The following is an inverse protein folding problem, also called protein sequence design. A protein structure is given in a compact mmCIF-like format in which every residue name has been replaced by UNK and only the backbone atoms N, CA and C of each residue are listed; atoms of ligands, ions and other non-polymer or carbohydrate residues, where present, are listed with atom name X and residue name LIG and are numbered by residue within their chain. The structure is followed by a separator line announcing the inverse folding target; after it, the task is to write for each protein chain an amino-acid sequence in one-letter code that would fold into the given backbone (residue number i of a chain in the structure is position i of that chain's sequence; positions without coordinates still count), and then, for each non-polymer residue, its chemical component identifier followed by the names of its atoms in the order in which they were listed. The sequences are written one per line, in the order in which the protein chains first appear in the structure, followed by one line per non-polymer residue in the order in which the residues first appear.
data_IF_343652782589
#
_entry.id   IF_343652782589
#
_cell.length_a   1.000
_cell.length_b   1.000
_cell.length_c   1.000
_cell.angle_alpha   90.00
_cell.angle_beta   90.00
_cell.angle_gamma   90.00
#
_symmetry.space_group_name_H-M   'P 1'
#
loop_
_entity.id
_entity.type
_entity.pdbx_description
1 polymer ?
#
# COMPACT_ATOMS: atom_id res chain seq x y z
N UNK A 1 -34.22 -56.00 12.78
CA UNK A 1 -33.13 -56.46 14.26
C UNK A 1 -31.91 -55.96 14.36
N UNK A 2 -31.42 -54.88 14.53
CA UNK A 2 -30.71 -54.87 16.10
C UNK A 2 -29.30 -54.98 15.73
N UNK A 3 -28.51 -53.81 15.72
CA UNK A 3 -26.82 -53.96 16.47
C UNK A 3 -25.52 -54.22 15.60
N UNK A 4 -25.20 -53.25 15.49
CA UNK A 4 -23.92 -51.76 15.85
C UNK A 4 -22.80 -52.92 16.80
N UNK A 5 -21.52 -52.30 16.87
CA UNK A 5 -20.46 -52.40 17.21
C UNK A 5 -20.06 -53.45 16.59
N UNK A 6 -18.23 -53.40 17.02
CA UNK A 6 -17.17 -52.35 16.79
C UNK A 6 -16.25 -52.82 16.59
N UNK A 7 -14.80 -52.36 16.16
CA UNK A 7 -13.42 -52.29 16.47
C UNK A 7 -12.49 -53.82 15.98
N UNK A 8 -11.06 -53.52 14.86
CA UNK A 8 -10.02 -53.21 15.30
C UNK A 8 -9.08 -53.00 14.45
N UNK A 9 -8.64 -51.59 14.05
CA UNK A 9 -7.63 -51.37 14.49
C UNK A 9 -6.26 -51.96 14.18
N UNK A 10 -5.62 -52.28 13.08
CA UNK A 10 -4.07 -52.01 13.46
C UNK A 10 -3.63 -52.33 11.53
N UNK A 11 -2.69 -51.85 11.51
CA UNK A 11 -1.46 -51.68 11.31
C UNK A 11 -0.82 -51.77 10.12
N UNK A 12 0.59 -50.70 10.04
CA UNK A 12 1.23 -49.84 8.71
C UNK A 12 0.62 -48.49 8.40
N UNK A 13 1.43 -47.63 9.16
CA UNK A 13 1.79 -46.56 8.41
C UNK A 13 2.93 -46.04 9.43
N UNK A 14 3.80 -46.36 10.27
CA UNK A 14 4.95 -45.60 10.65
C UNK A 14 6.00 -46.18 9.65
N UNK A 15 5.92 -44.89 9.20
CA UNK A 15 7.31 -45.16 8.09
C UNK A 15 7.09 -43.81 7.20
N UNK A 16 7.74 -42.16 7.70
CA UNK A 16 7.67 -41.12 7.37
C UNK A 16 6.68 -40.25 8.22
N UNK A 17 6.93 -39.26 9.51
CA UNK A 17 7.07 -38.49 9.46
C UNK A 17 8.16 -37.91 8.61
N UNK A 18 7.79 -37.27 7.65
CA UNK A 18 8.70 -36.72 7.04
C UNK A 18 8.29 -35.47 8.24
N UNK A 19 9.41 -34.90 8.94
CA UNK A 19 9.08 -32.94 9.49
C UNK A 19 9.07 -32.57 8.45
N UNK A 20 7.73 -32.14 8.05
CA UNK A 20 7.03 -31.21 7.34
C UNK A 20 7.84 -29.81 8.22
N UNK A 21 9.16 -29.34 7.43
CA UNK A 21 9.55 -28.29 8.50
C UNK A 21 8.47 -27.22 8.42
N UNK A 22 8.58 -26.51 9.87
CA UNK A 22 7.26 -25.75 10.14
C UNK A 22 8.03 -24.42 8.93
N UNK A 23 7.47 -24.24 7.65
CA UNK A 23 7.89 -22.71 6.92
C UNK A 23 7.44 -22.08 8.37
N UNK A 24 8.52 -21.19 8.63
CA UNK A 24 8.05 -20.01 9.23
C UNK A 24 7.44 -19.43 7.85
N UNK A 25 5.82 -19.05 7.98
CA UNK A 25 5.32 -17.95 7.39
C UNK A 25 5.77 -16.58 7.67
N UNK A 26 6.79 -15.95 6.93
CA UNK A 26 6.98 -14.44 7.56
C UNK A 26 5.88 -13.86 7.48
N UNK A 27 5.58 -13.12 8.34
CA UNK A 27 4.28 -12.59 8.49
C UNK A 27 4.87 -11.06 7.42
N UNK A 28 3.95 -10.61 6.92
CA UNK A 28 3.88 -9.95 5.31
C UNK A 28 4.38 -8.66 6.03
N UNK A 29 5.17 -8.22 5.15
CA UNK A 29 6.05 -7.06 5.58
C UNK A 29 5.02 -5.54 5.37
N UNK A 30 3.83 -5.06 5.90
CA UNK A 30 2.65 -4.14 5.73
C UNK A 30 3.25 -2.90 6.13
N UNK A 31 3.47 -2.01 5.65
CA UNK A 31 3.06 -0.33 5.78
C UNK A 31 2.26 0.47 5.33
N UNK A 32 1.85 1.33 5.69
CA UNK A 32 0.85 2.20 5.04
C UNK A 32 1.85 3.12 4.63
N UNK A 33 0.90 3.94 3.09
CA UNK A 33 1.44 4.69 2.66
C UNK A 33 0.75 5.67 1.79
N UNK A 34 0.88 6.97 2.11
CA UNK A 34 0.61 8.64 2.00
C UNK A 34 1.02 8.99 0.14
N UNK A 35 0.39 9.21 -0.66
CA UNK A 35 0.69 9.96 -1.79
C UNK A 35 1.11 11.66 -0.95
N UNK A 36 2.44 11.76 -1.84
CA UNK A 36 2.59 13.28 -1.37
C UNK A 36 3.36 13.67 -2.54
N UNK A 37 3.75 15.28 -2.59
CA UNK A 37 4.39 15.57 -3.72
C UNK A 37 5.38 16.66 -2.99
N UNK A 38 6.22 17.09 -4.24
CA UNK A 38 7.27 18.24 -4.12
C UNK A 38 7.62 19.33 -5.24
N UNK A 39 7.72 20.18 -4.84
CA UNK A 39 7.70 21.27 -5.74
C UNK A 39 9.49 21.10 -6.36
N UNK A 40 9.76 21.27 -7.66
CA UNK A 40 11.34 21.07 -7.77
C UNK A 40 11.46 22.72 -8.13
N UNK A 41 12.25 23.30 -7.28
CA UNK A 41 13.16 24.24 -7.62
C UNK A 41 13.21 25.32 -9.01
N UNK A 42 12.94 26.07 -9.78
CA UNK A 42 12.92 26.79 -11.04
C UNK A 42 11.45 25.87 -11.78
N UNK A 43 10.48 25.17 -11.06
CA UNK A 43 9.34 24.51 -11.98
C UNK A 43 8.45 25.56 -11.67
N UNK A 44 7.02 24.93 -12.13
CA UNK A 44 6.13 26.07 -12.26
C UNK A 44 5.62 26.29 -10.72
N UNK A 45 5.14 27.55 -10.68
CA UNK A 45 4.29 27.96 -9.47
C UNK A 45 3.72 26.91 -8.95
N UNK A 46 3.23 27.21 -7.60
CA UNK A 46 2.25 26.08 -6.62
C UNK A 46 1.09 26.92 -6.96
N UNK A 47 0.86 28.37 -7.43
CA UNK A 47 -0.13 28.89 -7.34
C UNK A 47 -1.23 28.59 -8.66
N UNK A 48 -0.65 27.80 -9.86
CA UNK A 48 -0.83 27.30 -10.86
C UNK A 48 -1.47 25.57 -10.87
N UNK A 49 -0.77 25.32 -10.07
CA UNK A 49 -1.65 23.82 -9.33
C UNK A 49 -3.24 24.29 -8.43
N UNK A 50 -2.87 25.34 -7.54
CA UNK A 50 -3.77 24.92 -6.62
C UNK A 50 -4.90 25.90 -7.82
N UNK A 51 -4.93 26.88 -8.36
CA UNK A 51 -5.93 26.89 -10.11
C UNK A 51 -6.32 25.86 -10.41
N UNK A 52 -5.53 24.55 -10.63
CA UNK A 52 -6.18 23.75 -11.19
C UNK A 52 -6.82 22.76 -10.28
N UNK A 53 -6.37 22.55 -9.03
CA UNK A 53 -7.51 21.96 -8.29
C UNK A 53 -8.66 22.36 -7.80
N UNK A 54 -8.48 24.55 -7.82
CA UNK A 54 -9.94 24.91 -7.85
C UNK A 54 -10.99 24.53 -9.31
N UNK A 55 -10.32 24.50 -10.35
CA UNK A 55 -11.33 23.93 -11.42
C UNK A 55 -11.74 22.33 -11.32
N UNK A 56 -10.97 21.87 -10.65
CA UNK A 56 -11.38 20.09 -10.51
C UNK A 56 -12.27 20.41 -9.30
N UNK A 57 -12.85 21.11 -8.59
CA UNK A 57 -13.28 20.96 -7.44
C UNK A 57 -12.87 21.47 -6.21
N UNK A 58 -11.93 21.13 -6.10
CA UNK A 58 -10.95 21.20 -4.95
C UNK A 58 -10.67 22.74 -4.00
N UNK A 59 -10.46 22.58 -2.88
CA UNK A 59 -10.17 23.85 -2.42
C UNK A 59 -8.16 24.06 -2.74
N UNK A 60 -7.12 23.40 -2.76
CA UNK A 60 -6.51 23.57 -3.24
C UNK A 60 -5.86 22.45 -3.84
N UNK A 61 -4.01 22.42 -4.29
CA UNK A 61 -3.86 21.06 -4.67
C UNK A 61 -3.54 20.28 -3.58
N UNK A 62 -3.49 20.73 -2.52
CA UNK A 62 -2.75 20.04 -1.43
C UNK A 62 -4.25 19.13 -0.66
N UNK A 63 -5.48 19.98 -0.79
CA UNK A 63 -6.41 19.39 -0.35
C UNK A 63 -7.18 18.43 -1.37
N UNK A 64 -6.63 18.41 -2.59
CA UNK A 64 -6.78 17.43 -4.11
C UNK A 64 -6.07 15.99 -3.22
N UNK A 65 -4.84 16.35 -2.78
CA UNK A 65 -3.76 14.75 -2.62
C UNK A 65 -4.31 14.47 -1.39
N UNK A 66 -5.02 15.35 -0.42
CA UNK A 66 -5.42 14.93 1.28
C UNK A 66 -6.67 13.98 0.90
N UNK A 67 -7.41 14.36 -0.06
CA UNK A 67 -8.46 13.85 -0.54
C UNK A 67 -8.38 12.26 -1.45
N UNK A 68 -7.23 12.49 -2.14
CA UNK A 68 -6.90 11.05 -2.50
C UNK A 68 -6.19 9.98 -1.50
N UNK A 69 -5.53 10.55 -0.31
CA UNK A 69 -4.82 9.45 0.44
C UNK A 69 -6.15 9.23 1.79
N UNK A 70 -7.64 10.15 1.97
CA UNK A 70 -8.70 9.92 2.50
C UNK A 70 -9.32 8.60 1.52
N UNK A 71 -9.92 8.81 -0.09
CA UNK A 71 -10.29 7.89 -0.40
C UNK A 71 -9.30 6.57 -0.70
N UNK A 72 -8.27 6.40 -0.60
CA UNK A 72 -7.06 5.15 0.21
C UNK A 72 -7.78 4.86 1.68
N UNK A 73 -8.13 5.44 2.38
CA UNK A 73 -8.28 5.31 3.43
C UNK A 73 -9.62 4.05 4.38
N UNK A 74 -9.63 2.69 4.27
CA UNK A 74 -10.55 1.62 4.74
C UNK A 74 -11.05 1.62 5.89
N UNK A 75 -9.98 2.05 7.07
CA UNK A 75 -10.09 2.05 8.53
C UNK A 75 -10.37 3.60 9.63
N UNK A 76 -10.10 4.74 8.74
CA UNK A 76 -10.57 5.69 9.41
C UNK A 76 -8.87 6.53 9.40
N UNK A 77 -7.67 5.86 8.65
CA UNK A 77 -6.27 6.06 8.76
C UNK A 77 -6.24 6.50 7.43
N UNK A 78 -5.88 8.02 6.88
CA UNK A 78 -5.24 8.72 6.16
C UNK A 78 -4.10 7.44 5.36
N UNK A 79 -4.04 7.17 4.37
CA UNK A 79 -3.45 6.47 2.93
C UNK A 79 -3.68 5.04 3.13
N UNK A 80 -3.27 4.21 2.20
CA UNK A 80 -2.98 2.99 1.96
C UNK A 80 -2.30 2.26 2.09
N UNK A 81 -2.83 0.58 2.81
CA UNK A 81 -1.71 -0.10 3.60
C UNK A 81 -1.02 -1.01 2.34
N UNK A 82 0.04 -1.11 2.03
CA UNK A 82 0.63 -1.93 0.69
C UNK A 82 1.79 -3.13 2.12
N UNK A 83 1.69 -4.57 1.10
CA UNK A 83 2.19 -5.81 2.29
C UNK A 83 2.73 -5.85 0.63
N UNK A 84 4.40 -6.34 0.99
CA UNK A 84 5.32 -7.30 0.04
C UNK A 84 5.71 -6.91 -0.97
N UNK A 85 5.69 -7.76 -1.94
CA UNK A 85 5.75 -6.82 -3.12
C UNK A 85 4.93 -5.48 -3.55
N UNK A 86 4.08 -5.70 -3.18
CA UNK A 86 3.40 -4.36 -3.67
C UNK A 86 3.94 -3.26 -2.61
N UNK A 87 4.29 -3.33 -1.42
CA UNK A 87 4.64 -2.39 -1.05
C UNK A 87 6.19 -2.10 -1.57
N UNK A 88 6.66 -2.97 -2.16
CA UNK A 88 8.13 -2.61 -2.54
C UNK A 88 7.85 -2.08 -4.15
N UNK A 89 6.97 -2.01 -4.90
CA UNK A 89 6.66 -1.09 -5.72
C UNK A 89 6.30 0.19 -5.48
N UNK A 90 5.32 0.01 -4.69
CA UNK A 90 4.65 1.65 -3.95
C UNK A 90 5.83 2.57 -3.66
N UNK A 91 7.19 1.88 -2.24
CA UNK A 91 7.87 2.93 -1.84
C UNK A 91 9.22 3.07 -3.31
N UNK A 92 9.04 2.38 -4.86
CA UNK A 92 9.33 2.45 -5.31
C UNK A 92 9.14 3.63 -6.62
N UNK A 93 7.91 3.99 -6.32
CA UNK A 93 7.12 5.05 -6.98
C UNK A 93 7.54 6.02 -6.69
N UNK A 94 8.16 7.03 -7.69
CA UNK A 94 8.33 8.54 -8.08
C UNK A 94 7.79 8.81 -9.78
N UNK A 95 6.82 9.69 -9.85
CA UNK A 95 6.82 10.45 -10.65
C UNK A 95 7.31 11.86 -11.22
N UNK A 96 8.24 12.42 -12.10
CA UNK A 96 8.34 13.70 -12.23
C UNK A 96 7.40 13.84 -13.46
N UNK A 97 6.63 14.97 -12.84
CA UNK A 97 5.86 15.86 -13.76
C UNK A 97 6.30 16.95 -14.18
N UNK A 98 5.92 17.11 -15.43
CA UNK A 98 6.43 18.14 -16.17
C UNK A 98 4.63 18.48 -16.83
N UNK A 99 4.31 19.26 -16.03
CA UNK A 99 2.80 20.35 -15.93
C UNK A 99 2.63 20.70 -17.22
N UNK A 100 3.40 21.45 -17.37
CA UNK A 100 3.73 22.84 -18.52
C UNK A 100 4.14 22.30 -19.81
N UNK A 101 4.58 21.33 -19.78
CA UNK A 101 5.21 20.38 -21.50
C UNK A 101 6.60 21.65 -21.46
N UNK A 102 7.29 22.18 -21.06
CA UNK A 102 8.44 23.41 -20.79
C UNK A 102 9.62 22.45 -21.25
N UNK A 103 9.71 21.00 -20.81
CA UNK A 103 10.66 20.13 -21.01
C UNK A 103 11.81 20.58 -19.67
N UNK A 104 11.30 21.03 -18.68
CA UNK A 104 11.51 21.06 -17.31
C UNK A 104 10.42 20.14 -15.85
N UNK A 105 11.03 19.77 -15.09
CA UNK A 105 10.22 18.39 -14.12
C UNK A 105 9.63 19.88 -13.31
N UNK A 106 8.63 20.05 -12.66
CA UNK A 106 7.89 20.99 -12.17
C UNK A 106 7.58 20.30 -10.50
N UNK A 107 7.50 19.31 -10.71
CA UNK A 107 7.41 18.53 -9.04
C UNK A 107 7.31 16.95 -9.22
N UNK A 108 7.52 16.76 -8.40
CA UNK A 108 7.44 14.53 -8.34
C UNK A 108 6.35 14.36 -7.27
N UNK A 109 6.09 13.42 -7.43
CA UNK A 109 5.03 12.36 -6.97
C UNK A 109 5.32 11.24 -6.65
N UNK A 110 5.62 11.29 -4.72
CA UNK A 110 5.68 9.41 -3.99
C UNK A 110 4.79 9.29 -3.20
N UNK A 111 5.17 7.77 -3.08
CA UNK A 111 4.59 7.43 -1.55
C UNK A 111 5.50 7.67 -0.65
N UNK A 112 4.99 8.24 0.65
CA UNK A 112 5.70 8.49 1.82
C UNK A 112 4.86 7.30 2.57
N UNK A 113 5.70 5.76 2.77
CA UNK A 113 5.65 4.46 3.52
C UNK A 113 6.15 4.85 5.00
N UNK A 114 5.30 4.07 6.27
CA UNK A 114 5.34 4.10 7.51
C UNK A 114 5.00 2.97 8.23
N UNK A 115 5.73 2.86 8.85
CA UNK A 115 5.28 1.72 10.10
C UNK A 115 3.87 1.68 10.81
N UNK A 116 2.99 1.41 10.84
CA UNK A 116 1.87 1.97 11.70
C UNK A 116 2.18 2.31 13.85
N UNK A 117 2.28 3.20 14.00
CA UNK A 117 2.31 3.30 15.26
C UNK A 117 1.13 2.17 15.62
N UNK A 118 1.88 1.40 16.69
CA UNK A 118 0.94 0.71 17.35
C UNK A 118 0.85 1.33 19.17
N UNK A 119 -0.15 1.89 18.77
CA UNK A 119 -0.63 2.93 19.85
C UNK A 119 -1.56 1.90 20.87
#
# INVERSE_FOLDING_TARGET
MKKLFILFITLAFFFGCEEDSVSVISEPECKRCLISYQMIDGGLDINILNQTAVILGYSSFDDYIYTLNVEADTDGVLGSVFCDDALEEAEAITNYLDWNTDGQNDFYLYNDCFEESTN
#
